data_IF_301899294844
#
_entry.id   IF_301899294844
#
_cell.length_a   1.000
_cell.length_b   1.000
_cell.length_c   1.000
_cell.angle_alpha   90.00
_cell.angle_beta   90.00
_cell.angle_gamma   90.00
#
_symmetry.space_group_name_H-M   'P 1'
#
loop_
_entity.id
_entity.type
_entity.pdbx_description
1 polymer ?
#
# COMPACT_ATOMS: atom_id res chain seq x y z
N UNK A 1 -11.13 -17.95 10.11
CA UNK A 1 -11.36 -17.81 8.81
C UNK A 1 -9.81 -17.12 8.53
N UNK A 2 -9.41 -17.50 7.68
CA UNK A 2 -7.74 -16.50 7.08
C UNK A 2 -8.80 -15.86 6.03
N UNK A 3 -8.83 -14.66 5.90
CA UNK A 3 -8.48 -13.52 4.67
C UNK A 3 -7.41 -14.02 4.04
N UNK A 4 -7.67 -14.96 3.01
CA UNK A 4 -6.64 -15.59 1.95
C UNK A 4 -6.61 -14.14 1.64
N UNK A 5 -5.33 -13.78 1.05
CA UNK A 5 -4.35 -12.75 0.31
C UNK A 5 -4.92 -13.05 -1.53
N UNK A 6 -5.92 -12.46 -1.89
CA UNK A 6 -6.26 -12.37 -3.44
C UNK A 6 -5.06 -13.24 -4.51
N UNK A 7 -5.30 -14.06 -4.48
CA UNK A 7 -4.47 -14.73 -5.70
C UNK A 7 -4.44 -14.18 -6.92
N UNK A 8 -3.31 -14.58 -7.44
CA UNK A 8 -2.65 -13.66 -8.91
C UNK A 8 -3.57 -13.45 -9.70
N UNK A 9 -4.19 -14.54 -9.80
CA UNK A 9 -5.74 -14.87 -10.67
C UNK A 9 -6.92 -13.60 -10.42
N UNK A 10 -7.01 -13.28 -9.29
CA UNK A 10 -8.57 -12.38 -8.91
C UNK A 10 -7.34 -10.82 -9.33
N UNK A 11 -6.07 -11.21 -8.99
CA UNK A 11 -5.44 -9.15 -9.51
C UNK A 11 -5.34 -9.50 -10.99
N UNK A 12 -5.49 -10.33 -11.72
CA UNK A 12 -5.49 -10.61 -13.28
C UNK A 12 -7.11 -10.53 -14.03
N UNK A 13 -8.00 -10.82 -13.51
CA UNK A 13 -9.48 -10.70 -13.74
C UNK A 13 -9.92 -9.17 -13.54
N UNK A 14 -9.61 -8.55 -12.47
CA UNK A 14 -9.54 -7.02 -12.14
C UNK A 14 -8.90 -6.43 -13.17
N UNK A 15 -7.50 -6.80 -13.70
CA UNK A 15 -6.80 -5.99 -14.67
C UNK A 15 -7.40 -5.95 -15.72
N UNK A 16 -8.11 -7.12 -16.33
CA UNK A 16 -8.98 -7.29 -17.75
C UNK A 16 -9.98 -6.28 -17.84
N UNK A 17 -10.61 -6.66 -16.60
CA UNK A 17 -11.55 -5.48 -16.31
C UNK A 17 -11.57 -4.23 -16.93
N UNK A 18 -10.44 -3.51 -16.08
CA UNK A 18 -9.72 -1.99 -16.66
C UNK A 18 -9.70 -2.19 -17.75
N UNK A 19 -8.77 -2.97 -18.53
CA UNK A 19 -8.66 -2.69 -20.13
C UNK A 19 -10.06 -3.08 -20.83
N UNK A 20 -11.18 -3.34 -20.53
CA UNK A 20 -12.23 -3.78 -21.26
C UNK A 20 -13.22 -2.53 -20.45
N UNK A 21 -12.95 -1.28 -19.21
CA UNK A 21 -13.55 -0.39 -19.12
C UNK A 21 -13.06 0.90 -20.00
N UNK A 22 -11.65 0.66 -20.51
CA UNK A 22 -11.00 1.53 -20.74
C UNK A 22 -11.25 1.65 -22.70
N UNK A 23 -11.87 0.52 -23.15
CA UNK A 23 -12.15 0.27 -24.34
C UNK A 23 -13.52 1.09 -24.45
N UNK A 24 -14.67 1.22 -23.25
CA UNK A 24 -15.78 1.70 -23.27
C UNK A 24 -15.66 3.25 -23.42
N UNK A 25 -14.54 3.46 -22.60
CA UNK A 25 -14.42 5.28 -22.43
C UNK A 25 -13.29 5.75 -23.74
N UNK A 26 -12.89 4.89 -23.90
CA UNK A 26 -11.66 5.80 -25.21
C UNK A 26 -12.84 6.12 -26.57
N UNK A 27 -12.63 7.20 -27.09
CA UNK A 27 -13.66 8.12 -28.24
C UNK A 27 -12.39 7.07 -29.49
N UNK A 28 -11.25 7.24 -29.60
CA UNK A 28 -10.20 6.78 -30.19
C UNK A 28 -10.07 5.99 -31.19
N UNK A 29 -10.97 5.29 -32.58
CA UNK A 29 -10.87 4.31 -32.72
C UNK A 29 -9.46 3.81 -33.13
N UNK A 30 -8.23 4.29 -33.01
CA UNK A 30 -7.36 3.54 -33.25
C UNK A 30 -6.43 2.86 -32.07
N UNK A 31 -7.14 3.69 -30.82
CA UNK A 31 -6.82 3.39 -29.31
C UNK A 31 -7.96 1.81 -28.83
N UNK A 32 -9.09 2.28 -29.36
CA UNK A 32 -9.80 1.42 -28.98
C UNK A 32 -9.89 -0.31 -29.87
N UNK A 33 -9.04 -0.11 -31.43
CA UNK A 33 -8.48 -1.31 -32.20
C UNK A 33 -7.65 -1.97 -31.41
N UNK A 34 -6.00 -1.55 -30.80
CA UNK A 34 -5.22 -2.04 -30.07
C UNK A 34 -5.58 -2.78 -28.56
N UNK A 35 -6.97 -2.05 -27.42
CA UNK A 35 -6.96 -2.06 -26.28
C UNK A 35 -8.37 -3.08 -26.89
N UNK A 36 -9.02 -3.74 -27.95
CA UNK A 36 -9.71 -4.77 -28.03
C UNK A 36 -8.78 -5.95 -28.48
N UNK A 37 -7.75 -5.95 -29.25
CA UNK A 37 -6.74 -6.72 -29.72
C UNK A 37 -5.73 -7.36 -28.04
N UNK A 38 -5.74 -6.20 -27.19
CA UNK A 38 -5.29 -6.56 -26.07
C UNK A 38 -6.28 -6.97 -24.58
N UNK A 39 -7.48 -7.10 -25.22
CA UNK A 39 -8.19 -7.81 -24.45
C UNK A 39 -8.52 -9.26 -24.95
N UNK A 40 -8.24 -9.67 -25.76
CA UNK A 40 -8.06 -11.46 -26.02
C UNK A 40 -7.22 -12.13 -25.66
N UNK A 41 -6.82 -11.42 -24.43
CA UNK A 41 -5.50 -12.13 -23.67
C UNK A 41 -5.03 -11.93 -22.42
N UNK A 42 -5.29 -13.25 -21.45
CA UNK A 42 -5.63 -12.67 -19.94
C UNK A 42 -4.59 -12.51 -19.24
N UNK A 43 -3.49 -12.56 -19.82
CA UNK A 43 -2.36 -12.59 -19.21
C UNK A 43 -1.55 -11.57 -19.80
N UNK A 44 -2.15 -9.97 -19.52
CA UNK A 44 -1.61 -9.07 -19.95
C UNK A 44 -0.68 -8.24 -19.38
N UNK A 45 0.31 -7.62 -19.38
CA UNK A 45 1.51 -6.94 -18.97
C UNK A 45 1.11 -5.25 -17.95
N UNK A 46 1.38 -5.60 -16.84
CA UNK A 46 1.03 -4.67 -15.86
C UNK A 46 1.87 -3.36 -15.68
N UNK A 47 2.85 -3.88 -16.24
CA UNK A 47 4.53 -2.59 -16.33
C UNK A 47 4.23 -2.07 -18.06
N UNK A 48 4.50 -0.69 -17.76
CA UNK A 48 4.75 -0.02 -19.15
C UNK A 48 5.24 -0.26 -20.25
N UNK A 49 6.97 -0.56 -20.04
CA UNK A 49 7.88 -1.08 -20.68
C UNK A 49 8.19 -2.61 -21.35
N UNK A 50 7.07 -3.44 -20.41
CA UNK A 50 6.74 -4.87 -20.44
C UNK A 50 5.39 -4.47 -21.53
N UNK A 51 4.45 -3.79 -21.44
CA UNK A 51 3.11 -3.31 -22.07
C UNK A 51 3.76 -3.32 -23.65
N UNK A 52 4.65 -2.43 -23.60
CA UNK A 52 4.95 -2.09 -25.47
C UNK A 52 6.18 -2.99 -25.72
N UNK A 53 6.44 -3.37 -25.06
CA UNK A 53 7.13 -5.12 -25.91
C UNK A 53 6.35 -6.03 -26.12
N UNK A 54 5.02 -6.53 -25.28
CA UNK A 54 4.08 -6.95 -25.84
C UNK A 54 3.28 -6.86 -26.89
N UNK A 55 2.80 -5.73 -27.03
CA UNK A 55 2.05 -5.16 -28.38
C UNK A 55 3.30 -5.12 -29.36
N UNK A 56 4.73 -4.63 -29.06
CA UNK A 56 5.74 -5.37 -30.30
C UNK A 56 5.95 -6.44 -30.80
N UNK A 57 5.84 -7.30 -29.84
CA UNK A 57 6.17 -8.98 -29.91
C UNK A 57 5.01 -9.62 -30.58
N UNK A 58 4.04 -9.70 -29.37
CA UNK A 58 2.59 -10.37 -29.51
C UNK A 58 1.67 -9.53 -30.89
N UNK A 59 1.45 -8.38 -30.87
CA UNK A 59 0.53 -8.02 -31.49
C UNK A 59 0.86 -7.59 -32.94
N UNK A 60 2.81 -7.25 -32.76
CA UNK A 60 3.38 -6.26 -33.99
C UNK A 60 3.12 -4.74 -34.48
N UNK A 61 2.98 -4.34 -32.85
CA UNK A 61 2.36 -3.18 -33.32
C UNK A 61 3.98 -2.19 -32.93
N UNK A 62 3.74 -0.87 -33.82
CA UNK A 62 5.48 -0.51 -33.73
C UNK A 62 5.09 1.08 -33.46
N UNK A 63 4.00 1.37 -33.30
CA UNK A 63 3.88 3.10 -33.50
C UNK A 63 3.63 3.35 -31.57
N UNK A 64 4.98 4.07 -31.45
CA UNK A 64 5.07 4.24 -29.83
C UNK A 64 4.15 4.76 -28.95
N UNK A 65 3.70 5.97 -30.12
CA UNK A 65 2.98 6.89 -29.52
C UNK A 65 1.61 6.73 -29.51
N UNK A 66 1.02 5.31 -30.13
CA UNK A 66 -0.14 5.05 -29.86
C UNK A 66 -0.07 4.09 -29.17
N UNK A 67 0.65 3.04 -28.88
CA UNK A 67 1.38 2.17 -28.04
C UNK A 67 0.84 2.86 -26.12
N UNK A 68 1.87 4.15 -26.15
CA UNK A 68 2.19 4.81 -25.02
C UNK A 68 0.43 5.34 -24.49
N UNK A 69 -0.07 5.84 -25.38
CA UNK A 69 -1.50 6.23 -25.20
C UNK A 69 -2.64 5.36 -25.02
N UNK A 70 -2.35 4.25 -25.47
CA UNK A 70 -3.04 3.08 -25.43
C UNK A 70 -3.16 3.10 -23.47
N UNK A 71 -1.77 2.71 -23.58
CA UNK A 71 -1.30 2.48 -21.67
C UNK A 71 -1.80 3.51 -20.83
N UNK A 72 -1.71 4.86 -21.36
CA UNK A 72 -2.02 5.99 -20.20
C UNK A 72 -3.60 5.84 -20.58
N UNK A 73 -4.44 5.53 -21.40
CA UNK A 73 -5.80 5.28 -20.78
C UNK A 73 -6.12 4.07 -20.40
N UNK A 74 -5.81 3.07 -20.17
CA UNK A 74 -5.74 1.60 -19.48
C UNK A 74 -5.54 2.75 -17.76
N UNK A 75 -4.30 3.11 -17.16
CA UNK A 75 -3.38 3.53 -16.35
C UNK A 75 -4.63 4.69 -15.90
N UNK A 76 -5.29 5.58 -16.84
CA UNK A 76 -6.01 6.69 -15.75
C UNK A 76 -7.75 5.52 -15.56
N UNK A 77 -7.71 4.88 -16.40
CA UNK A 77 -8.88 4.32 -15.69
C UNK A 77 -9.20 3.50 -14.34
N UNK A 78 -7.48 2.88 -14.18
CA UNK A 78 -7.35 2.05 -13.05
C UNK A 78 -7.08 3.17 -11.99
N UNK A 79 -6.31 4.08 -12.46
CA UNK A 79 -6.15 5.51 -11.30
C UNK A 79 -7.54 5.68 -10.94
N UNK A 80 -8.73 6.48 -11.65
CA UNK A 80 -10.07 6.81 -11.76
C UNK A 80 -11.00 5.93 -10.51
N UNK A 81 -10.72 4.10 -10.94
CA UNK A 81 -11.29 3.21 -9.92
C UNK A 81 -10.39 3.38 -8.56
N UNK A 82 -9.21 3.34 -8.44
CA UNK A 82 -8.84 3.54 -7.01
C UNK A 82 -9.07 4.59 -6.10
N UNK A 83 -8.60 5.19 -7.10
CA UNK A 83 -9.48 7.25 -6.49
C UNK A 83 -11.22 6.53 -5.69
N UNK A 84 -12.36 6.08 -6.76
CA UNK A 84 -13.58 6.03 -6.22
C UNK A 84 -13.32 4.96 -5.63
N UNK A 85 -12.59 3.89 -5.46
CA UNK A 85 -12.38 2.71 -3.95
C UNK A 85 -12.24 3.40 -2.62
N UNK A 86 -10.78 4.53 -2.64
CA UNK A 86 -10.53 4.73 -1.69
C UNK A 86 -11.70 6.11 -1.27
N UNK A 87 -12.23 6.91 -1.70
CA UNK A 87 -13.20 7.66 -1.49
C UNK A 87 -14.42 7.06 -0.78
N UNK A 88 -15.40 5.70 -1.49
CA UNK A 88 -16.05 4.77 -1.38
C UNK A 88 -15.66 4.10 0.46
N UNK A 89 -14.59 4.00 0.37
CA UNK A 89 -14.07 3.15 1.40
C UNK A 89 -13.67 4.22 3.33
N UNK A 90 -13.43 5.71 2.40
CA UNK A 90 -13.64 6.68 3.40
C UNK A 90 -15.70 6.95 3.93
N UNK A 91 -16.01 6.92 2.96
CA UNK A 91 -17.40 6.92 3.16
C UNK A 91 -18.14 5.98 3.91
N UNK A 92 -17.42 4.59 4.33
CA UNK A 92 -17.73 3.46 4.75
C UNK A 92 -17.21 3.47 6.05
N UNK A 93 -15.95 4.06 6.42
CA UNK A 93 -15.10 4.59 7.29
C UNK A 93 -16.40 5.80 8.10
N UNK A 94 -16.73 6.07 7.56
CA UNK A 94 -18.17 7.49 8.55
C UNK A 94 -18.95 6.72 8.83
N UNK A 95 -20.16 6.16 8.08
CA UNK A 95 -20.64 5.07 8.20
C UNK A 95 -20.32 4.23 9.72
N UNK A 96 -19.50 3.55 9.82
CA UNK A 96 -18.88 2.65 10.55
C UNK A 96 -18.86 3.32 11.53
N UNK A 97 -18.85 4.90 11.91
CA UNK A 97 -18.47 5.43 12.89
C UNK A 97 -19.52 6.22 13.69
N UNK A 98 -20.87 6.36 13.09
CA UNK A 98 -22.06 6.39 13.29
C UNK A 98 -22.82 5.81 14.48
N UNK A 99 -22.95 4.12 13.47
CA UNK A 99 -23.46 3.55 14.41
C UNK A 99 -22.93 3.05 15.62
N UNK A 100 -21.59 2.99 15.59
CA UNK A 100 -20.57 3.15 17.00
C UNK A 100 -20.40 3.85 18.39
N UNK A 101 -21.43 5.16 17.77
CA UNK A 101 -21.71 6.51 18.98
C UNK A 101 -23.07 6.99 19.16
N UNK A 102 -23.96 5.44 18.92
CA UNK A 102 -25.36 5.64 19.93
C UNK A 102 -25.79 4.86 20.61
N UNK A 103 -24.51 3.93 21.44
CA UNK A 103 -24.47 2.76 22.30
C UNK A 103 -23.39 3.28 23.64
N UNK A 104 -23.19 4.21 23.75
CA UNK A 104 -22.00 4.64 25.05
C UNK A 104 -22.48 5.82 25.16
N UNK A 105 -23.35 6.08 25.79
CA UNK A 105 -24.16 7.24 26.68
C UNK A 105 -25.33 6.73 27.61
N UNK A 106 -23.96 6.17 29.04
CA UNK A 106 -24.51 5.89 30.20
C UNK A 106 -23.62 5.42 30.73
N UNK A 107 -22.88 6.82 31.95
CA UNK A 107 -22.15 6.09 32.96
C UNK A 107 -20.94 6.58 32.66
N UNK A 108 -20.52 8.28 32.94
CA UNK A 108 -19.34 8.41 34.19
C UNK A 108 -19.43 9.49 33.91
N UNK A 109 -20.47 10.86 35.00
CA UNK A 109 -20.37 11.54 35.18
C UNK A 109 -19.25 11.76 36.43
N UNK A 110 -18.97 13.06 37.31
CA UNK A 110 -18.05 13.46 37.83
C UNK A 110 -16.18 13.14 38.33
N UNK A 111 -15.62 13.91 37.29
CA UNK A 111 -15.47 14.84 38.35
C UNK A 111 -14.25 14.69 39.18
N UNK A 112 -12.77 15.35 39.47
CA UNK A 112 -12.19 16.72 39.04
C UNK A 112 -11.14 16.44 40.40
N UNK A 113 -10.09 17.26 39.60
CA UNK A 113 -9.09 18.16 39.57
C UNK A 113 -7.71 17.87 40.37
N UNK A 114 -6.90 18.09 39.86
CA UNK A 114 -6.29 19.54 40.27
C UNK A 114 -4.87 19.58 39.89
N UNK A 115 -4.37 20.63 38.59
CA UNK A 115 -3.29 21.35 38.51
C UNK A 115 -1.98 20.76 38.53
N UNK A 116 -1.59 20.73 37.20
CA UNK A 116 -0.59 22.19 36.98
C UNK A 116 0.91 21.47 36.54
N UNK A 117 1.86 22.08 36.00
CA UNK A 117 2.17 23.01 35.15
C UNK A 117 3.63 21.92 34.13
N UNK A 118 3.47 22.37 32.96
CA UNK A 118 5.15 22.96 32.44
C UNK A 118 5.75 21.77 31.29
N UNK A 119 5.12 21.57 30.23
CA UNK A 119 6.19 21.73 29.08
C UNK A 119 6.58 20.55 28.41
N UNK A 120 6.40 20.37 26.94
CA UNK A 120 7.07 20.03 25.99
C UNK A 120 6.89 18.32 25.63
N UNK A 121 6.57 18.43 24.67
CA UNK A 121 6.46 16.82 23.78
C UNK A 121 6.00 16.17 23.40
N UNK A 122 4.43 15.91 23.15
CA UNK A 122 3.28 15.24 22.57
C UNK A 122 3.03 14.02 22.32
N UNK A 123 3.34 13.45 23.31
CA UNK A 123 2.88 11.88 23.10
C UNK A 123 1.76 11.19 22.70
N UNK A 124 1.29 10.95 21.50
CA UNK A 124 -0.17 10.72 20.81
C UNK A 124 0.09 9.19 20.89
N UNK A 125 -0.45 8.80 22.09
CA UNK A 125 -0.87 6.84 22.37
C UNK A 125 -2.05 6.97 21.68
N UNK A 126 -2.10 5.98 21.00
CA UNK A 126 -3.09 5.20 20.07
C UNK A 126 -2.75 3.27 20.16
N UNK A 127 -3.46 3.17 21.00
CA UNK A 127 -3.63 1.48 21.47
C UNK A 127 -3.35 0.53 19.68
N UNK A 128 -1.95 0.24 20.17
CA UNK A 128 -1.54 -1.39 19.70
C UNK A 128 0.05 -1.18 20.03
N UNK A 129 0.54 -1.41 20.95
CA UNK A 129 1.93 -1.26 21.23
C UNK A 129 3.24 -1.83 20.40
N UNK A 130 2.97 -2.44 19.41
CA UNK A 130 3.89 -2.78 18.66
C UNK A 130 5.44 -2.49 19.29
N UNK A 131 6.99 -2.28 20.00
CA UNK A 131 7.53 -1.86 20.44
C UNK A 131 8.68 -1.36 19.09
N UNK A 132 8.38 -1.05 18.12
CA UNK A 132 8.95 -0.84 16.95
C UNK A 132 10.49 -0.35 16.61
N UNK A 133 10.75 0.47 17.67
CA UNK A 133 12.28 1.01 18.01
C UNK A 133 13.24 -0.62 18.70
N UNK A 134 12.28 -0.92 19.20
CA UNK A 134 12.96 -1.86 20.81
C UNK A 134 13.22 -3.12 19.46
N UNK A 135 12.21 -3.66 18.50
CA UNK A 135 12.69 -4.86 17.48
C UNK A 135 13.29 -4.49 16.75
N UNK A 136 13.38 -2.84 15.80
CA UNK A 136 14.62 -2.64 15.14
C UNK A 136 15.63 -2.94 15.65
N UNK A 137 15.92 -2.34 17.01
CA UNK A 137 17.46 -2.34 17.54
C UNK A 137 17.67 -3.85 17.47
N UNK A 138 17.01 -4.80 18.25
CA UNK A 138 17.50 -6.03 18.71
C UNK A 138 17.36 -6.94 17.41
N UNK A 139 16.88 -6.75 16.31
CA UNK A 139 17.07 -6.77 15.35
C UNK A 139 18.47 -6.94 14.50
N UNK A 140 18.88 -5.66 14.44
CA UNK A 140 20.12 -4.76 14.38
C UNK A 140 20.95 -5.71 15.29
N UNK A 141 20.82 -5.58 16.52
CA UNK A 141 21.80 -5.69 16.97
C UNK A 141 22.31 -7.76 16.84
N UNK A 142 21.32 -8.28 16.84
CA UNK A 142 21.15 -9.81 16.66
C UNK A 142 22.64 -9.93 15.07
N UNK A 143 22.66 -9.28 14.73
CA UNK A 143 23.31 -9.39 13.30
C UNK A 143 24.63 -8.84 13.46
N UNK A 144 25.84 -9.96 12.63
CA UNK A 144 27.31 -9.88 12.49
C UNK A 144 27.50 -8.07 12.33
N UNK A 145 28.19 -7.38 12.89
CA UNK A 145 28.49 -6.03 12.55
C UNK A 145 27.47 -5.18 12.94
N UNK A 146 26.54 -5.34 13.57
CA UNK A 146 25.10 -4.24 13.62
C UNK A 146 24.65 -3.90 12.41
N UNK A 147 24.71 -4.82 12.13
CA UNK A 147 24.27 -4.29 9.97
C UNK A 147 23.65 -5.12 9.33
N UNK A 148 22.46 -4.49 8.24
CA UNK A 148 21.42 -6.13 7.90
C UNK A 148 21.21 -5.12 6.82
N UNK A 149 20.84 -6.00 5.26
CA UNK A 149 19.82 -5.62 4.27
C UNK A 149 18.47 -4.96 4.99
N UNK A 150 18.12 -3.88 4.35
CA UNK A 150 16.90 -3.38 4.86
C UNK A 150 15.83 -4.34 4.36
N UNK A 151 15.94 -4.65 3.57
CA UNK A 151 14.84 -5.77 2.96
C UNK A 151 14.62 -7.02 4.16
N UNK A 152 15.99 -7.55 4.82
CA UNK A 152 15.73 -8.77 5.35
C UNK A 152 15.19 -8.09 7.28
N UNK A 153 15.84 -6.74 7.24
CA UNK A 153 15.28 -5.89 8.42
C UNK A 153 13.91 -5.91 8.29
N UNK A 154 13.34 -5.77 7.20
CA UNK A 154 11.64 -5.06 7.04
C UNK A 154 10.61 -6.53 7.27
N UNK A 155 11.38 -7.72 6.31
CA UNK A 155 10.47 -9.01 6.71
C UNK A 155 10.41 -9.50 8.11
N UNK A 156 11.58 -9.52 8.81
CA UNK A 156 12.03 -9.53 10.05
C UNK A 156 11.17 -8.57 10.88
N UNK A 157 10.75 -7.62 10.71
CA UNK A 157 10.00 -6.68 11.53
C UNK A 157 8.14 -6.90 11.04
N UNK A 158 7.85 -6.97 10.04
CA UNK A 158 6.87 -7.57 9.33
C UNK A 158 6.68 -8.80 10.18
N UNK A 159 7.39 -9.76 10.61
CA UNK A 159 6.89 -11.06 10.93
C UNK A 159 6.46 -10.73 12.63
N UNK A 160 7.34 -10.14 13.40
CA UNK A 160 7.12 -9.68 14.60
C UNK A 160 5.69 -9.07 15.16
N UNK A 161 5.62 -7.82 13.83
CA UNK A 161 4.17 -7.27 13.93
C UNK A 161 3.43 -7.92 13.81
N UNK A 162 2.97 -8.76 12.55
CA UNK A 162 2.25 -9.25 12.46
C UNK A 162 1.84 -10.52 13.64
N UNK A 163 2.73 -10.91 13.98
CA UNK A 163 2.73 -12.06 15.22
C UNK A 163 2.11 -11.32 16.67
N UNK A 164 2.87 -9.85 17.08
CA UNK A 164 2.11 -9.31 18.06
C UNK A 164 1.23 -8.46 17.65
N UNK A 165 0.55 -8.15 17.08
CA UNK A 165 -0.72 -6.84 16.49
C UNK A 165 -1.63 -7.61 15.74
N UNK A 166 -1.63 -9.23 15.40
CA UNK A 166 -2.43 -9.21 14.19
C UNK A 166 -3.29 -8.66 12.77
N UNK A 167 -2.27 -7.80 12.67
CA UNK A 167 -2.23 -6.41 11.76
C UNK A 167 -1.79 -7.18 10.26
N UNK A 168 -2.85 -6.41 9.14
CA UNK A 168 -2.54 -6.58 8.44
C UNK A 168 -1.67 -5.69 7.69
N UNK A 169 -0.51 -6.35 6.55
CA UNK A 169 0.50 -5.16 6.12
C UNK A 169 0.02 -4.80 4.55
N UNK A 170 -0.38 -3.57 4.94
CA UNK A 170 -0.91 -2.96 3.63
C UNK A 170 0.65 -2.32 3.45
N UNK A 171 0.46 -1.26 2.07
CA UNK A 171 0.96 -0.54 1.62
C UNK A 171 1.68 0.25 2.05
N UNK A 172 0.86 0.78 3.04
CA UNK A 172 0.97 2.03 4.48
C UNK A 172 2.60 1.72 5.06
N UNK A 173 2.66 0.06 5.51
CA UNK A 173 3.68 -0.30 5.84
C UNK A 173 4.78 0.19 5.23
N UNK A 174 5.44 -0.08 4.29
CA UNK A 174 6.64 0.81 4.26
C UNK A 174 6.91 2.06 4.44
N UNK A 175 5.99 2.96 4.11
CA UNK A 175 5.98 4.33 4.31
C UNK A 175 6.01 4.31 6.34
N UNK A 176 5.35 3.71 7.60
CA UNK A 176 5.70 3.98 8.43
C UNK A 176 7.17 2.76 9.02
N UNK A 177 7.13 2.00 8.67
CA UNK A 177 8.99 1.59 8.58
C UNK A 177 9.85 2.23 8.44
N UNK A 178 9.86 2.91 7.75
CA UNK A 178 10.81 3.62 6.97
C UNK A 178 10.87 4.98 8.10
N UNK A 179 10.00 5.51 7.95
CA UNK A 179 10.00 6.67 9.15
C UNK A 179 10.34 5.94 10.62
N UNK A 180 9.57 4.88 10.61
CA UNK A 180 10.40 4.42 12.00
C UNK A 180 12.04 4.10 11.87
N UNK A 181 12.72 3.89 10.71
CA UNK A 181 14.22 3.85 10.71
C UNK A 181 14.92 4.87 11.30
N UNK A 182 14.10 5.94 10.42
CA UNK A 182 14.68 7.44 10.70
C UNK A 182 14.51 7.99 12.45
N UNK A 183 13.45 7.71 13.12
CA UNK A 183 12.64 7.47 14.33
C UNK A 183 14.15 6.62 15.04
N UNK A 184 14.48 5.90 14.62
CA UNK A 184 15.37 4.77 15.74
C UNK A 184 16.59 5.09 15.37
N UNK A 185 17.06 5.97 15.13
CA UNK A 185 18.55 6.63 14.87
C UNK A 185 19.38 5.90 14.24
N UNK A 186 18.74 5.03 12.58
CA UNK A 186 19.44 4.08 12.01
C UNK A 186 19.83 4.53 11.25
N UNK A 187 21.34 4.31 10.67
CA UNK A 187 22.00 4.78 9.60
C UNK A 187 21.37 4.07 8.34
N UNK A 188 21.10 4.44 7.21
CA UNK A 188 20.67 4.17 6.11
C UNK A 188 21.90 4.28 4.77
N UNK A 189 22.83 2.98 4.59
CA UNK A 189 23.86 3.38 3.72
C UNK A 189 23.00 2.64 2.23
N UNK A 190 22.41 3.17 1.51
CA UNK A 190 21.97 2.86 0.50
C UNK A 190 21.24 1.52 0.72
N UNK A 191 21.15 0.28 0.63
CA UNK A 191 20.47 -0.82 0.87
C UNK A 191 20.44 -1.57 2.04
N UNK A 192 21.23 -0.94 3.44
CA UNK A 192 21.68 -1.63 4.32
C UNK A 192 21.29 -0.32 5.49
N UNK A 193 21.14 -1.16 6.40
CA UNK A 193 20.82 -0.30 7.61
C UNK A 193 21.55 -0.96 8.58
N UNK A 194 22.39 0.21 9.30
CA UNK A 194 23.45 -0.13 10.73
C UNK A 194 22.61 0.66 11.39
N UNK A 195 23.16 0.45 12.77
CA UNK A 195 22.90 0.97 14.30
C UNK A 195 24.49 2.36 14.13
N UNK A 196 23.94 3.56 15.12
CA UNK A 196 25.35 4.29 15.04
C UNK A 196 25.48 3.92 16.23
N UNK A 197 27.09 3.64 16.42
CA UNK A 197 27.43 3.09 17.56
C UNK A 197 28.10 4.42 18.61
#
# INVERSE_FOLDING_TARGET
>A
MCIGKPTGEVKQTAWVEQVTKAITNVSDPGLKSILLQVAKYDNIPRKMAKFLNFLNNSLRIHNKDLCESAWKAIESEAIKMREAAIAKSEAAKQKAKEEKEAKEKKAAEDEEGKKNDGVDDVKVTTNNDFKWKSTIKRKLKAADNNTMKIKKLKTAVIEEFVASTGGEVDGTFSIMFEQKLTSAGVVIDGKVARLKQ
#
